data_IF_909999599328
#
_entry.id   IF_909999599328
#
_cell.length_a   1.000
_cell.length_b   1.000
_cell.length_c   1.000
_cell.angle_alpha   90.00
_cell.angle_beta   90.00
_cell.angle_gamma   90.00
#
_symmetry.space_group_name_H-M   'P 1'
#
loop_
_entity.id
_entity.type
_entity.pdbx_description
1 polymer ?
#
# COMPACT_ATOMS: atom_id res chain seq x y z
N UNK A 1 11.42 -15.25 -12.85
CA UNK A 1 10.44 -14.42 -13.44
C UNK A 1 10.28 -13.78 -11.86
N UNK A 2 10.96 -11.91 -12.09
CA UNK A 2 10.83 -11.46 -10.49
C UNK A 2 9.17 -10.76 -10.05
N UNK A 3 9.19 -11.33 -9.16
CA UNK A 3 7.91 -11.39 -8.33
C UNK A 3 8.06 -10.09 -7.66
N UNK A 4 7.23 -9.21 -7.91
CA UNK A 4 6.72 -7.83 -7.44
C UNK A 4 6.77 -7.51 -6.23
N UNK A 5 7.79 -6.90 -5.23
CA UNK A 5 7.25 -6.29 -3.79
C UNK A 5 5.63 -5.85 -3.52
N UNK A 6 5.51 -5.87 -2.77
CA UNK A 6 4.01 -5.32 -1.96
C UNK A 6 3.99 -3.66 -1.34
N UNK A 7 3.53 -2.53 -1.76
CA UNK A 7 3.54 -1.64 -1.34
C UNK A 7 2.19 -1.02 -0.45
N UNK A 8 2.56 -0.88 0.82
CA UNK A 8 1.86 -0.54 1.75
C UNK A 8 1.47 0.74 2.76
N UNK A 9 0.46 1.11 3.26
CA UNK A 9 0.50 2.51 3.69
C UNK A 9 -0.67 3.18 4.37
N UNK A 10 -1.15 1.91 5.12
CA UNK A 10 -2.05 1.60 6.43
C UNK A 10 -1.85 0.99 7.08
N UNK A 11 -2.83 -0.31 7.46
CA UNK A 11 -3.44 -0.94 8.46
C UNK A 11 -2.45 -1.99 8.38
N UNK A 12 -1.63 -2.42 7.48
CA UNK A 12 -0.63 -3.30 6.90
C UNK A 12 1.10 -3.19 7.18
N UNK A 13 1.27 -1.88 7.68
CA UNK A 13 3.09 -1.94 8.01
C UNK A 13 2.80 -2.03 9.13
N UNK A 14 4.27 -2.10 9.24
CA UNK A 14 5.04 -2.91 10.71
C UNK A 14 4.42 -2.06 11.66
N UNK A 15 4.11 -2.93 12.84
CA UNK A 15 3.37 -2.08 13.92
C UNK A 15 1.93 -1.62 13.92
N UNK A 16 1.34 -1.84 12.82
CA UNK A 16 -0.19 -1.92 12.61
C UNK A 16 -1.01 -3.61 12.91
N UNK A 17 -2.32 -2.73 13.37
CA UNK A 17 -3.19 -3.98 13.46
C UNK A 17 -3.35 -5.37 12.68
N UNK A 18 -2.98 -5.32 11.16
CA UNK A 18 -2.94 -6.21 10.23
C UNK A 18 -1.47 -6.99 10.13
N UNK A 19 -0.47 -6.06 10.25
CA UNK A 19 1.01 -6.68 10.10
C UNK A 19 0.97 -7.99 10.54
N UNK A 20 0.66 -8.26 11.22
CA UNK A 20 0.84 -9.69 12.07
C UNK A 20 0.11 -11.06 11.56
N UNK A 21 -0.62 -11.17 10.15
CA UNK A 21 -1.11 -12.15 9.48
C UNK A 21 0.11 -12.26 8.35
N UNK A 22 0.93 -11.04 7.72
CA UNK A 22 1.80 -11.28 6.86
C UNK A 22 3.23 -11.42 7.40
N UNK A 23 3.58 -11.04 8.65
CA UNK A 23 5.13 -10.77 9.71
C UNK A 23 5.79 -11.99 8.56
N UNK A 24 5.43 -13.27 8.70
CA UNK A 24 6.04 -14.60 8.70
C UNK A 24 6.31 -14.50 6.77
N UNK A 25 6.06 -13.34 6.04
CA UNK A 25 6.21 -13.69 4.52
C UNK A 25 6.91 -12.72 4.30
N UNK A 26 7.53 -11.83 5.09
CA UNK A 26 8.29 -10.46 5.03
C UNK A 26 9.76 -10.87 5.00
N UNK A 27 10.72 -10.58 4.09
CA UNK A 27 11.83 -11.10 3.81
C UNK A 27 12.76 -9.53 4.64
N UNK A 28 12.09 -8.31 3.74
CA UNK A 28 12.99 -6.83 4.16
C UNK A 28 11.87 -6.05 4.27
N UNK A 29 11.82 -4.67 4.67
CA UNK A 29 10.72 -3.73 5.10
C UNK A 29 11.76 -2.65 4.66
N UNK A 30 11.19 -1.78 3.34
CA UNK A 30 12.03 -0.42 3.06
C UNK A 30 10.89 0.61 3.07
N UNK A 31 11.42 1.87 3.80
CA UNK A 31 10.38 2.93 3.67
C UNK A 31 10.34 3.62 2.06
N UNK A 32 9.28 3.91 1.74
CA UNK A 32 9.15 3.97 0.22
C UNK A 32 7.40 5.16 0.43
N UNK A 33 7.63 5.80 -0.84
CA UNK A 33 6.63 6.40 -0.86
C UNK A 33 5.68 6.48 -2.47
N UNK A 34 4.71 6.82 -2.62
CA UNK A 34 3.99 6.78 -4.23
C UNK A 34 2.71 8.32 -4.07
N UNK A 35 3.25 8.73 -5.29
CA UNK A 35 1.92 9.94 -5.45
C UNK A 35 0.62 9.57 -5.50
N UNK A 36 -0.28 10.12 -4.73
CA UNK A 36 -1.59 10.35 -4.00
C UNK A 36 -2.50 11.08 -3.40
N UNK A 37 -3.26 10.44 -3.14
CA UNK A 37 -4.17 11.18 -2.28
C UNK A 37 -4.84 9.71 -0.96
N UNK A 38 -4.12 10.17 0.30
CA UNK A 38 -5.25 9.53 1.02
C UNK A 38 -6.60 9.79 1.36
N UNK A 39 -7.46 9.06 1.52
CA UNK A 39 -8.90 9.30 1.97
C UNK A 39 -9.42 8.65 3.51
N UNK A 40 -10.00 9.29 4.83
CA UNK A 40 -10.43 8.53 5.88
C UNK A 40 -11.46 7.74 5.67
N UNK A 41 -12.15 6.75 6.01
CA UNK A 41 -13.04 6.11 6.15
C UNK A 41 -13.77 5.60 7.25
N UNK A 42 -14.83 5.65 7.50
CA UNK A 42 -16.22 6.16 8.48
C UNK A 42 -15.31 4.27 9.44
N UNK A 43 -14.57 3.54 8.40
CA UNK A 43 -14.60 1.72 8.90
C UNK A 43 -12.81 1.78 9.63
N UNK A 44 -12.32 3.26 9.89
CA UNK A 44 -10.72 2.88 10.34
C UNK A 44 -9.72 2.65 9.90
N UNK A 45 -9.45 2.30 8.25
CA UNK A 45 -8.81 2.06 7.31
C UNK A 45 -8.85 3.22 6.45
N UNK A 46 -7.33 3.70 6.11
CA UNK A 46 -6.79 4.67 5.04
C UNK A 46 -7.44 3.99 3.63
N UNK A 47 -7.97 4.95 2.59
CA UNK A 47 -8.03 4.48 1.02
C UNK A 47 -6.71 5.65 0.43
N UNK A 48 -5.79 4.73 -0.64
CA UNK A 48 -5.01 5.85 -1.75
C UNK A 48 -6.27 6.02 -2.94
N UNK A 49 -5.89 7.07 -3.19
CA UNK A 49 -6.03 7.47 -4.60
C UNK A 49 -4.76 8.22 -5.51
N UNK A 50 -4.36 6.68 -6.31
CA UNK A 50 -3.09 6.93 -6.92
C UNK A 50 -3.47 8.58 -8.02
N UNK A 51 -2.09 8.93 -7.76
CA UNK A 51 -2.14 10.34 -8.60
C UNK A 51 -1.92 9.97 -9.84
N UNK A 52 -2.24 11.31 -10.72
CA UNK A 52 -1.23 11.26 -12.44
C UNK A 52 -0.98 12.66 -12.44
N UNK A 53 -0.42 13.40 -11.42
CA UNK A 53 -0.37 14.62 -11.64
C UNK A 53 0.90 14.73 -11.03
N UNK A 54 1.36 15.82 -11.82
CA UNK A 54 2.95 15.90 -10.99
C UNK A 54 2.85 16.61 -9.89
N UNK A 55 1.66 17.22 -9.25
CA UNK A 55 1.57 17.93 -7.81
C UNK A 55 1.35 16.85 -7.04
N UNK A 56 0.56 15.66 -7.15
CA UNK A 56 -0.11 14.85 -5.93
C UNK A 56 1.01 15.17 -4.51
N UNK A 57 -0.08 14.63 -3.70
CA UNK A 57 1.21 14.47 -2.17
C UNK A 57 1.88 13.01 -2.57
N UNK A 58 2.76 13.55 -1.85
CA UNK A 58 3.43 12.00 -1.74
C UNK A 58 3.07 11.36 -0.48
N UNK A 59 3.02 10.13 -0.77
CA UNK A 59 1.92 9.25 0.13
C UNK A 59 3.57 8.51 0.95
N UNK A 60 3.36 8.35 2.09
CA UNK A 60 4.18 7.48 2.99
C UNK A 60 3.52 6.01 3.23
N UNK A 61 4.63 5.21 2.96
CA UNK A 61 4.20 3.68 3.49
C UNK A 61 5.59 2.97 3.04
N UNK A 62 5.76 1.65 3.34
CA UNK A 62 6.82 0.85 3.14
C UNK A 62 6.29 -0.13 2.06
N UNK A 63 7.54 -0.69 1.71
CA UNK A 63 7.73 -1.62 0.39
C UNK A 63 7.90 -2.93 1.31
N UNK A 64 7.16 -3.89 1.03
CA UNK A 64 7.26 -5.38 1.57
C UNK A 64 7.77 -5.84 0.61
N UNK A 65 9.22 -6.61 0.91
CA UNK A 65 9.67 -7.40 -0.10
C UNK A 65 9.89 -8.87 0.77
N UNK A 66 8.69 -9.97 -0.08
CA UNK A 66 8.55 -11.16 0.44
C UNK A 66 9.41 -12.02 0.52
N UNK A 67 9.22 -12.76 1.16
CA UNK A 67 10.64 -14.57 0.80
C UNK A 67 10.05 -14.67 0.00
N UNK A 68 10.90 -15.29 -1.09
CA UNK A 68 11.31 -15.73 -1.97
C UNK A 68 9.72 -16.83 -2.02
N UNK A 69 9.94 -17.92 -1.39
CA UNK A 69 8.69 -19.01 -1.64
C UNK A 69 7.36 -18.45 -0.67
N UNK A 70 7.18 -17.96 -0.14
CA UNK A 70 6.20 -17.03 0.56
C UNK A 70 5.18 -16.22 -0.26
N UNK A 71 5.87 -15.61 -1.62
CA UNK A 71 5.22 -14.36 -2.21
C UNK A 71 3.99 -15.15 -2.58
N UNK A 72 3.43 -16.28 -2.96
CA UNK A 72 1.93 -16.41 -3.19
C UNK A 72 0.99 -16.65 -1.80
N UNK A 73 1.52 -17.01 -0.79
CA UNK A 73 1.00 -16.62 0.10
C UNK A 73 0.65 -15.71 0.72
N UNK A 74 2.03 -13.94 0.63
CA UNK A 74 1.40 -12.89 1.01
C UNK A 74 0.46 -12.16 0.13
N UNK A 75 0.18 -12.38 -1.03
CA UNK A 75 -0.53 -11.76 -2.15
C UNK A 75 -1.26 -12.69 -1.69
N UNK A 76 -2.03 -13.37 -1.47
CA UNK A 76 -3.04 -13.94 -0.97
C UNK A 76 -3.61 -13.88 0.03
N UNK A 77 -3.04 -13.55 1.09
CA UNK A 77 -3.76 -12.83 2.68
C UNK A 77 -3.61 -11.47 2.58
N UNK A 78 -3.15 -10.45 1.92
CA UNK A 78 -3.38 -9.48 1.17
C UNK A 78 -4.69 -9.30 0.52
N UNK A 79 -5.13 -10.21 -0.58
CA UNK A 79 -5.90 -10.11 -1.10
C UNK A 79 -7.35 -10.84 -0.73
N UNK A 80 -7.36 -10.63 0.27
CA UNK A 80 -8.40 -11.36 0.95
C UNK A 80 -8.65 -10.66 2.02
N UNK A 81 -7.68 -9.67 2.70
CA UNK A 81 -8.39 -8.75 3.75
C UNK A 81 -9.02 -7.55 2.59
N UNK A 82 -8.01 -7.08 1.48
CA UNK A 82 -7.83 -5.85 0.92
C UNK A 82 -9.19 -6.04 -0.15
N UNK A 83 -9.63 -7.06 -0.38
CA UNK A 83 -10.59 -7.65 -1.42
C UNK A 83 -11.76 -7.52 -0.45
N UNK A 84 -11.82 -7.91 0.29
CA UNK A 84 -13.44 -7.76 1.46
C UNK A 84 -13.40 -6.37 1.27
N UNK A 85 -12.80 -4.93 1.29
CA UNK A 85 -12.14 -3.90 1.62
C UNK A 85 -12.80 -3.09 0.48
N UNK A 86 -12.74 -3.52 -0.76
CA UNK A 86 -13.30 -3.15 -2.40
C UNK A 86 -11.97 -2.51 -3.05
N UNK A 87 -10.61 -3.02 -2.37
CA UNK A 87 -9.57 -2.32 -3.35
C UNK A 87 -9.17 -2.82 -4.74
N UNK A 88 -9.03 -2.11 -5.25
CA UNK A 88 -8.52 -2.50 -6.65
C UNK A 88 -6.80 -2.63 -6.48
N UNK A 89 -6.28 -4.08 -7.08
CA UNK A 89 -4.80 -4.10 -7.29
C UNK A 89 -4.00 -4.03 -8.03
N UNK A 90 -3.09 -3.07 -8.15
CA UNK A 90 -2.16 -2.89 -9.11
C UNK A 90 -0.62 -2.97 -9.33
N UNK A 91 -0.18 -2.58 -10.68
CA UNK A 91 1.19 -2.91 -10.41
C UNK A 91 1.78 -1.17 -11.37
N UNK A 92 1.94 -0.36 -9.91
CA UNK A 92 2.69 0.82 -10.00
C UNK A 92 3.72 1.36 -9.40
N UNK A 93 4.70 2.39 -9.89
CA UNK A 93 5.91 2.78 -9.54
C UNK A 93 5.70 3.49 -7.96
N UNK A 94 6.24 3.24 -7.33
CA UNK A 94 6.96 3.41 -6.08
C UNK A 94 8.42 3.90 -5.76
N UNK A 95 8.79 4.64 -5.34
CA UNK A 95 10.01 5.77 -5.49
C UNK A 95 10.39 5.59 -3.44
N UNK A 96 11.43 4.76 -3.50
CA UNK A 96 12.47 4.31 -1.95
C UNK A 96 12.84 6.11 -1.53
N UNK A 97 13.28 6.20 -0.41
CA UNK A 97 14.17 6.98 0.09
C UNK A 97 15.32 7.49 -0.65
N UNK A 98 16.04 6.44 -0.76
CA UNK A 98 16.96 6.04 -1.82
C UNK A 98 16.84 7.32 -3.75
N UNK A 99 15.08 7.37 -3.67
CA UNK A 99 15.26 7.78 -4.78
C UNK A 99 14.91 7.21 -5.90
N UNK A 100 15.76 5.87 -5.56
CA UNK A 100 15.01 4.63 -6.72
C UNK A 100 13.69 3.97 -6.89
N UNK A 101 13.17 3.95 -8.35
CA UNK A 101 11.91 3.60 -8.61
C UNK A 101 11.73 2.26 -8.61
N UNK A 102 10.84 1.57 -8.60
CA UNK A 102 10.04 0.24 -8.67
C UNK A 102 9.30 0.03 -8.43
N UNK A 103 8.72 -1.39 -9.51
CA UNK A 103 6.86 -1.31 -9.63
C UNK A 103 6.58 -2.37 -8.49
N UNK A 104 5.64 -2.09 -8.11
CA UNK A 104 5.18 -2.72 -7.00
C UNK A 104 3.48 -2.74 -6.87
N UNK A 105 2.88 -3.95 -6.48
CA UNK A 105 1.87 -4.28 -5.96
C UNK A 105 1.19 -3.06 -5.05
N UNK A 106 0.23 -2.13 -5.32
CA UNK A 106 -0.56 -1.31 -4.72
C UNK A 106 -2.17 -1.76 -4.79
N UNK A 107 -2.47 -1.96 -3.43
CA UNK A 107 -4.12 -1.91 -3.17
C UNK A 107 -4.59 -0.28 -3.08
N UNK A 108 -5.28 0.31 -4.25
CA UNK A 108 -5.80 1.95 -4.18
C UNK A 108 -7.49 1.80 -4.92
N UNK A 109 -7.81 2.83 -5.09
CA UNK A 109 -9.14 3.30 -5.30
C UNK A 109 -8.98 3.72 -6.77
N UNK A 110 -9.60 3.83 -7.55
CA UNK A 110 -9.33 4.77 -8.99
C UNK A 110 -10.73 5.75 -8.82
N UNK A 111 -11.60 6.14 -7.77
CA UNK A 111 -12.08 7.49 -7.45
C UNK A 111 -12.65 6.94 -6.18
N UNK A 112 -12.46 8.05 -4.85
CA UNK A 112 -12.99 7.91 -4.17
C UNK A 112 -14.42 8.04 -4.07
N UNK A 113 -14.57 6.88 -2.76
CA UNK A 113 -16.47 6.37 -2.82
C UNK A 113 -16.40 7.78 -2.10
N UNK A 114 -18.03 8.15 -1.87
CA UNK A 114 -19.00 8.88 -1.39
C UNK A 114 -18.80 9.25 0.19
N UNK A 115 -18.43 7.79 0.73
CA UNK A 115 -18.37 8.19 2.11
C UNK A 115 -16.62 8.82 2.62
N UNK A 116 -15.65 8.73 1.65
CA UNK A 116 -14.35 9.49 1.75
C UNK A 116 -14.14 10.78 2.38
N UNK A 117 -13.36 10.65 3.23
CA UNK A 117 -13.34 12.03 3.23
C UNK A 117 -11.59 12.15 2.85
N UNK A 118 -11.61 13.26 2.30
CA UNK A 118 -10.13 13.80 1.92
C UNK A 118 -8.94 14.10 3.26
N UNK A 119 -7.44 12.83 3.42
CA UNK A 119 -7.03 13.02 4.59
C UNK A 119 -5.92 14.17 3.77
N UNK A 120 -5.47 15.00 4.64
CA UNK A 120 -4.26 16.05 3.92
C UNK A 120 -2.98 15.53 4.47
N UNK A 121 -3.28 14.51 5.33
CA UNK A 121 -2.00 13.97 5.71
C UNK A 121 -0.89 13.03 4.96
N UNK A 122 -0.08 13.25 4.73
CA UNK A 122 0.83 12.12 3.61
C UNK A 122 1.42 10.52 4.24
N UNK A 123 0.80 10.77 5.67
CA UNK A 123 1.38 9.43 6.41
C UNK A 123 -0.03 9.25 7.58
N UNK A 124 -0.46 8.07 7.56
CA UNK A 124 -1.57 7.41 8.34
C UNK A 124 -1.00 7.11 9.70
N UNK A 125 -1.99 7.57 10.53
CA UNK A 125 -1.70 7.71 11.87
C UNK A 125 -1.86 6.71 12.58
#
# INVERSE_FOLDING_TARGET
MEKPPVFVYGTLKQGEKLFHHISHTVKEILPAYIEGTLYDTPFGYPLLVCGNAEDSPRITGTLLIPLDDLYDEMVRIIDVIEGEAGFSKELKEVTLESGSRLGAIVHCYHEPPPYAQPFYGTEWP
#
